data_IF_150915028824
#
_entry.id   IF_150915028824
#
_cell.length_a   1.000
_cell.length_b   1.000
_cell.length_c   1.000
_cell.angle_alpha   90.00
_cell.angle_beta   90.00
_cell.angle_gamma   90.00
#
_symmetry.space_group_name_H-M   'P 1'
#
loop_
_entity.id
_entity.type
_entity.pdbx_description
1 polymer ?
#
# COMPACT_ATOMS: atom_id res chain seq x y z
N UNK A 1 -4.79 -5.31 -7.93
CA UNK A 1 -3.85 -4.14 -7.71
C UNK A 1 -2.93 -3.82 -8.87
N UNK A 2 -2.69 -2.60 -9.57
CA UNK A 2 -1.66 -2.34 -10.70
C UNK A 2 -0.47 -2.65 -10.10
N UNK A 3 0.10 -3.35 -10.79
CA UNK A 3 1.77 -3.70 -10.73
C UNK A 3 2.79 -2.12 -10.99
N UNK A 4 3.36 -1.77 -10.44
CA UNK A 4 4.44 -0.45 -10.56
C UNK A 4 5.49 -1.45 -10.43
N UNK A 5 6.75 -0.92 -11.10
CA UNK A 5 7.77 -1.86 -10.98
C UNK A 5 9.07 -0.86 -11.44
N UNK A 6 9.24 0.39 -11.03
CA UNK A 6 10.24 1.53 -10.86
C UNK A 6 9.95 2.37 -9.50
N UNK A 7 10.77 2.50 -9.14
CA UNK A 7 10.62 3.46 -8.41
C UNK A 7 10.10 5.02 -8.70
N UNK A 8 10.68 5.63 -10.11
CA UNK A 8 9.63 6.67 -10.40
C UNK A 8 8.66 6.64 -10.84
N UNK A 9 8.02 5.44 -11.23
CA UNK A 9 6.89 5.41 -11.68
C UNK A 9 5.92 5.55 -10.03
N UNK A 10 6.61 5.24 -8.92
CA UNK A 10 6.01 4.74 -7.51
C UNK A 10 5.55 6.33 -7.27
N UNK A 11 7.14 6.87 -7.15
CA UNK A 11 6.78 8.56 -7.49
C UNK A 11 6.04 9.56 -7.90
N UNK A 12 5.84 9.18 -8.78
CA UNK A 12 4.79 9.78 -9.79
C UNK A 12 3.16 9.95 -9.49
N UNK A 13 3.15 8.00 -9.62
CA UNK A 13 1.50 7.81 -8.63
C UNK A 13 1.69 8.63 -7.48
N UNK A 14 2.64 8.63 -6.21
CA UNK A 14 2.08 9.31 -4.80
C UNK A 14 2.00 10.71 -5.43
N UNK A 15 2.18 11.67 -5.91
CA UNK A 15 2.03 12.73 -6.10
C UNK A 15 1.06 13.24 -7.19
N UNK A 16 0.45 11.97 -7.67
CA UNK A 16 -0.35 12.28 -8.76
C UNK A 16 -1.53 11.60 -8.12
N UNK A 17 -1.61 11.45 -6.97
CA UNK A 17 -3.26 10.41 -6.19
C UNK A 17 -3.67 10.96 -5.02
N UNK A 18 -4.25 11.39 -5.01
CA UNK A 18 -5.46 12.20 -3.76
C UNK A 18 -5.52 10.89 -2.57
N UNK A 19 -5.48 9.29 -2.92
CA UNK A 19 -5.77 8.58 -2.03
C UNK A 19 -5.23 7.93 -2.85
N UNK A 20 -3.54 7.01 -2.21
CA UNK A 20 -3.04 5.91 -2.90
C UNK A 20 -2.33 5.14 -1.68
N UNK A 21 -2.83 3.45 -2.04
CA UNK A 21 -2.81 2.26 -0.92
C UNK A 21 -1.43 1.90 -1.81
N UNK A 22 -0.30 1.77 -1.16
CA UNK A 22 0.72 0.87 -1.70
C UNK A 22 1.01 -0.49 -0.96
N UNK A 23 1.19 -2.20 -1.94
CA UNK A 23 1.12 -3.00 -1.17
C UNK A 23 2.45 -3.29 -1.77
N UNK A 24 3.01 -3.85 -0.63
CA UNK A 24 4.85 -3.93 -0.80
C UNK A 24 4.95 -5.14 -0.63
N UNK A 25 5.51 -6.47 -1.56
CA UNK A 25 5.42 -7.91 -1.52
C UNK A 25 6.97 -8.63 -2.12
N UNK A 26 7.13 -9.51 -2.09
CA UNK A 26 8.21 -10.53 -2.73
C UNK A 26 7.68 -11.64 -3.19
N UNK A 27 7.93 -11.83 -3.99
CA UNK A 27 7.77 -13.48 -4.41
C UNK A 27 7.67 -14.24 -3.83
N UNK A 28 8.76 -14.61 -2.94
CA UNK A 28 8.82 -15.57 -1.59
C UNK A 28 8.13 -15.17 -0.48
N UNK A 29 7.40 -14.06 0.15
CA UNK A 29 6.58 -14.10 0.70
C UNK A 29 5.43 -14.70 0.81
N UNK A 30 5.16 -15.87 1.31
CA UNK A 30 3.73 -16.87 1.58
C UNK A 30 3.01 -15.83 2.54
N UNK A 31 3.04 -15.12 3.48
CA UNK A 31 2.19 -14.23 3.65
C UNK A 31 1.30 -12.81 3.25
N UNK A 32 3.00 -12.85 2.41
CA UNK A 32 2.04 -11.58 1.61
C UNK A 32 1.05 -12.01 0.36
N UNK A 33 1.40 -13.27 -0.35
CA UNK A 33 0.38 -13.87 -1.17
C UNK A 33 -1.10 -13.97 -0.53
N UNK A 34 -0.86 -14.85 0.85
CA UNK A 34 -2.34 -14.71 1.41
C UNK A 34 -3.12 -13.46 1.63
N UNK A 35 -2.33 -12.44 2.09
CA UNK A 35 -2.82 -11.16 2.41
C UNK A 35 -3.21 -10.36 1.33
N UNK A 36 -2.92 -10.46 0.08
CA UNK A 36 -2.88 -9.62 -0.96
C UNK A 36 -4.35 -10.08 -1.32
N UNK A 37 -5.53 -10.99 -1.92
CA UNK A 37 -6.59 -10.94 -2.05
C UNK A 37 -7.25 -10.15 -0.40
N UNK A 38 -7.09 -10.44 0.60
CA UNK A 38 -7.71 -9.90 1.39
C UNK A 38 -7.83 -8.30 1.40
N UNK A 39 -6.81 -7.94 1.17
CA UNK A 39 -6.37 -6.28 0.43
C UNK A 39 -7.06 -5.67 -0.14
N UNK A 40 -7.18 -6.94 -1.67
CA UNK A 40 -8.22 -6.80 -2.44
C UNK A 40 -9.56 -6.48 -2.23
N UNK A 41 -10.26 -7.44 -1.42
CA UNK A 41 -11.50 -7.08 -1.17
C UNK A 41 -11.78 -5.95 -0.24
N UNK A 42 -11.05 -6.15 0.52
CA UNK A 42 -11.26 -4.65 1.87
C UNK A 42 -11.30 -3.10 0.41
N UNK A 43 -10.65 -3.24 -0.41
CA UNK A 43 -10.51 -2.30 -1.13
C UNK A 43 -11.85 -2.07 -1.91
N UNK A 44 -12.51 -2.56 -2.18
CA UNK A 44 -13.49 -3.06 -2.80
C UNK A 44 -14.89 -1.60 -2.23
N UNK A 45 -14.53 -1.84 -0.87
CA UNK A 45 -15.57 -0.37 0.24
C UNK A 45 -14.94 0.64 -0.03
N UNK A 46 -13.89 1.34 -0.26
CA UNK A 46 -13.05 2.16 -1.07
C UNK A 46 -12.59 2.47 -2.15
N UNK A 47 -13.90 2.59 -3.25
CA UNK A 47 -13.59 2.84 -4.59
C UNK A 47 -12.95 4.15 -4.83
N UNK A 48 -12.60 5.13 -4.19
CA UNK A 48 -12.08 6.63 -4.31
C UNK A 48 -10.48 6.46 -3.79
N UNK A 49 -10.23 5.50 -3.49
CA UNK A 49 -8.62 4.64 -3.39
C UNK A 49 -8.19 3.96 -3.88
N UNK A 50 -6.99 4.84 -5.04
CA UNK A 50 -6.32 3.73 -6.04
C UNK A 50 -5.18 3.17 -4.59
N UNK A 51 -4.63 2.21 -5.85
CA UNK A 51 -4.11 0.67 -5.23
C UNK A 51 -3.00 0.77 -6.20
N UNK A 52 -1.80 0.01 -5.79
CA UNK A 52 -1.11 -0.43 -6.60
C UNK A 52 -0.25 -1.44 -5.41
N UNK A 53 0.10 -2.32 -6.38
CA UNK A 53 1.42 -3.42 -6.28
C UNK A 53 3.04 -2.99 -6.21
N UNK A 54 3.99 -2.99 -5.35
CA UNK A 54 5.21 -3.20 -5.12
C UNK A 54 5.59 -4.48 -5.17
N UNK A 55 6.81 -5.03 -5.74
CA UNK A 55 7.60 -6.11 -5.64
C UNK A 55 8.86 -5.55 -5.18
N UNK A 56 9.57 -5.67 -4.03
CA UNK A 56 10.66 -5.44 -3.52
C UNK A 56 11.72 -5.91 -4.15
N UNK A 57 11.31 -6.87 -4.82
CA UNK A 57 12.83 -7.96 -5.27
C UNK A 57 12.96 -6.99 -7.38
N UNK A 58 11.57 -6.24 -7.41
CA UNK A 58 11.77 -5.15 -8.50
C UNK A 58 12.45 -4.45 -8.71
N UNK A 59 11.81 -3.45 -7.34
CA UNK A 59 12.24 -2.16 -7.23
C UNK A 59 12.70 -2.38 -5.68
N UNK A 60 13.93 -2.70 -5.49
CA UNK A 60 15.23 -2.96 -4.59
C UNK A 60 15.27 -1.46 -3.60
N UNK A 61 15.19 -0.59 -4.46
CA UNK A 61 15.54 0.50 -4.07
C UNK A 61 14.62 1.59 -3.44
N UNK A 62 13.23 1.07 -2.73
CA UNK A 62 12.18 0.84 -1.85
C UNK A 62 12.34 0.96 -0.82
N UNK A 63 13.23 0.03 -0.30
CA UNK A 63 13.95 -0.02 1.24
C UNK A 63 14.99 1.42 1.52
N UNK A 64 15.38 1.55 0.64
CA UNK A 64 16.42 3.26 1.15
C UNK A 64 15.50 4.39 0.71
N UNK A 65 14.42 4.37 0.16
CA UNK A 65 13.76 5.51 -0.17
C UNK A 65 12.24 5.57 1.07
N UNK A 66 12.15 4.21 1.61
CA UNK A 66 10.63 4.40 2.12
C UNK A 66 10.79 3.54 3.36
N UNK A 67 12.17 3.15 3.84
CA UNK A 67 12.61 2.50 4.99
C UNK A 67 11.44 1.41 4.63
N UNK A 68 11.84 0.64 3.67
CA UNK A 68 10.96 -0.62 3.85
C UNK A 68 12.07 -1.82 4.14
N UNK A 69 11.71 -2.52 5.07
CA UNK A 69 13.16 -3.39 5.11
C UNK A 69 12.91 -5.17 5.63
N UNK A 70 11.37 -4.89 5.33
CA UNK A 70 10.76 -5.95 5.79
C UNK A 70 9.35 -6.21 4.71
N UNK A 71 8.49 -7.18 4.65
CA UNK A 71 7.26 -7.48 3.87
C UNK A 71 6.46 -8.95 4.47
N UNK A 72 5.08 -8.17 4.79
CA UNK A 72 4.11 -7.51 3.58
C UNK A 72 4.43 -6.11 4.56
N UNK A 73 4.19 -5.04 3.07
CA UNK A 73 3.95 -3.80 3.93
C UNK A 73 3.05 -2.92 3.31
N UNK A 74 1.77 -1.79 3.85
CA UNK A 74 0.81 -1.97 3.40
C UNK A 74 0.87 0.15 3.34
N UNK A 75 1.51 0.51 2.48
CA UNK A 75 1.48 2.25 2.93
C UNK A 75 0.34 2.98 2.46
N UNK A 76 -0.68 3.89 3.25
CA UNK A 76 -1.52 5.02 2.56
C UNK A 76 -0.72 5.97 2.67
N UNK A 77 -1.30 7.30 1.53
CA UNK A 77 -0.65 8.58 1.18
C UNK A 77 -2.07 8.85 1.15
N UNK A 78 -1.72 10.24 1.51
CA UNK A 78 -3.13 11.06 1.36
C UNK A 78 -2.68 12.31 0.87
N UNK A 79 -2.83 12.14 -0.06
CA UNK A 79 -1.97 14.20 -1.10
C UNK A 79 -0.84 14.22 -0.49
N UNK A 80 -0.26 13.13 -1.08
CA UNK A 80 1.00 12.61 -1.45
C UNK A 80 1.73 12.78 0.00
N UNK A 81 1.23 12.45 0.95
CA UNK A 81 1.96 12.63 2.29
C UNK A 81 1.45 10.63 2.90
N UNK A 82 2.61 10.22 3.20
CA UNK A 82 2.17 8.78 4.00
C UNK A 82 1.79 9.03 5.48
N UNK A 83 0.28 8.63 5.52
CA UNK A 83 -0.35 8.83 7.04
C UNK A 83 -0.79 7.48 7.60
N UNK A 84 -0.46 6.24 6.87
CA UNK A 84 -0.83 5.07 7.55
C UNK A 84 0.10 4.32 6.72
N UNK A 85 0.99 3.74 7.60
CA UNK A 85 1.70 2.31 7.41
C UNK A 85 1.56 1.19 8.60
N UNK A 86 1.39 -0.06 7.79
CA UNK A 86 1.35 -1.43 8.31
C UNK A 86 2.56 -2.08 7.80
N UNK A 87 3.43 -2.85 9.06
CA UNK A 87 4.27 -3.71 8.48
C UNK A 87 4.58 -5.13 8.88
N UNK A 88 4.67 -6.17 7.97
CA UNK A 88 4.71 -7.43 8.35
C UNK A 88 3.62 -8.40 9.17
N UNK A 89 2.62 -7.66 9.98
CA UNK A 89 1.30 -7.76 10.63
C UNK A 89 0.05 -6.62 10.01
N UNK A 90 -0.47 -7.35 9.28
CA UNK A 90 -1.22 -6.29 8.88
C UNK A 90 -3.05 -7.02 9.04
N UNK A 91 -2.99 -6.84 10.04
CA UNK A 91 -5.01 -7.06 10.83
C UNK A 91 -5.66 -6.13 10.02
N UNK A 92 -6.25 -7.19 8.64
CA UNK A 92 -7.58 -6.43 8.03
C UNK A 92 -8.55 -5.26 8.56
N UNK A 93 -9.02 -5.98 9.54
CA UNK A 93 -10.17 -5.42 10.26
C UNK A 93 -9.42 -4.10 10.60
N UNK A 94 -8.89 -4.01 11.83
CA UNK A 94 -8.15 -2.82 11.97
C UNK A 94 -7.73 -1.68 11.06
N UNK A 95 -7.09 -2.13 9.88
CA UNK A 95 -6.75 -1.19 8.39
C UNK A 95 -7.88 -0.59 7.71
N UNK A 96 -9.29 -1.48 7.81
CA UNK A 96 -10.45 -1.44 7.24
C UNK A 96 -10.73 -0.32 8.01
N UNK A 97 -11.10 -0.28 9.67
CA UNK A 97 -11.26 0.43 10.64
C UNK A 97 -10.49 2.14 9.99
N UNK A 98 -9.05 2.26 10.31
CA UNK A 98 -8.35 2.90 10.34
C UNK A 98 -8.63 4.04 8.79
N UNK A 99 -9.19 3.33 7.84
CA UNK A 99 -9.29 3.84 6.38
C UNK A 99 -10.68 4.37 6.36
N UNK A 100 -11.75 3.75 7.00
CA UNK A 100 -12.82 4.33 7.15
C UNK A 100 -12.75 5.61 7.78
N UNK A 101 -12.02 5.92 8.94
CA UNK A 101 -11.99 6.87 9.82
C UNK A 101 -11.29 8.08 8.95
N UNK A 102 -10.43 7.90 8.05
CA UNK A 102 -9.38 8.53 7.95
C UNK A 102 -10.85 9.71 6.53
N UNK A 103 -11.40 8.35 5.88
CA UNK A 103 -12.54 8.88 5.11
C UNK A 103 -13.56 9.74 5.73
N UNK A 104 -13.88 9.73 6.79
CA UNK A 104 -15.19 10.50 7.73
C UNK A 104 -13.99 11.96 7.89
N UNK A 105 -12.58 12.08 7.80
CA UNK A 105 -12.05 13.71 8.67
C UNK A 105 -11.66 14.21 6.59
N UNK A 106 -12.02 13.44 5.70
CA UNK A 106 -11.56 13.92 4.50
C UNK A 106 -13.22 14.62 3.90
N UNK A 107 -14.04 14.35 4.33
CA UNK A 107 -15.68 14.79 3.86
C UNK A 107 -16.20 15.85 4.30
#
# INVERSE_FOLDING_TARGET
MEAVTTLTALQDRIAGSDQLLVYVSHPTCSVCHSLKPQVEEMLTEFPDIEAIAIDSDEVPEIAGAYSIFTVPVVLFFLDGRETLRRARFVPIGELTHQLERLQEMRS
#
